data_IF_626802498216
#
_entry.id   IF_626802498216
#
_cell.length_a   1.000
_cell.length_b   1.000
_cell.length_c   1.000
_cell.angle_alpha   90.00
_cell.angle_beta   90.00
_cell.angle_gamma   90.00
#
_symmetry.space_group_name_H-M   'P 1'
#
loop_
_entity.id
_entity.type
_entity.pdbx_description
1 polymer ?
#
# COMPACT_ATOMS: atom_id res chain seq x y z
N UNK A 1 26.95 -34.79 15.51
CA UNK A 1 25.55 -33.75 16.00
C UNK A 1 25.73 -32.84 16.61
N UNK A 2 25.84 -33.21 17.98
CA UNK A 2 26.05 -31.87 19.12
C UNK A 2 27.45 -31.31 18.71
N UNK A 3 28.57 -32.08 18.80
CA UNK A 3 29.42 -31.69 18.38
C UNK A 3 29.91 -30.83 17.33
N UNK A 4 28.97 -31.47 15.88
CA UNK A 4 29.47 -30.39 14.52
C UNK A 4 28.55 -28.78 14.73
N UNK A 5 26.91 -29.14 15.29
CA UNK A 5 26.66 -27.64 15.71
C UNK A 5 27.50 -26.46 16.86
N UNK A 6 27.81 -27.26 17.54
CA UNK A 6 29.23 -26.24 18.39
C UNK A 6 29.95 -25.84 17.32
N UNK A 7 30.86 -26.76 16.52
CA UNK A 7 31.96 -26.67 15.53
C UNK A 7 31.19 -25.26 14.49
N UNK A 8 30.36 -25.39 14.14
CA UNK A 8 29.47 -24.13 13.17
C UNK A 8 29.01 -23.18 13.99
N UNK A 9 28.83 -23.12 14.99
CA UNK A 9 28.55 -22.04 15.92
C UNK A 9 29.97 -20.87 15.70
N UNK A 10 30.70 -22.04 16.87
CA UNK A 10 32.00 -21.38 16.59
C UNK A 10 32.79 -20.70 15.60
N UNK A 11 32.93 -21.50 14.14
CA UNK A 11 33.26 -21.34 12.58
C UNK A 11 32.34 -19.94 12.41
N UNK A 12 31.14 -19.86 12.83
CA UNK A 12 30.61 -18.58 12.46
C UNK A 12 30.88 -17.50 13.25
N UNK A 13 30.87 -17.66 14.30
CA UNK A 13 31.44 -16.43 14.98
C UNK A 13 32.86 -15.78 15.12
N UNK A 14 33.70 -16.83 14.96
CA UNK A 14 34.96 -16.79 14.24
C UNK A 14 34.69 -15.83 12.91
N UNK A 15 34.13 -16.39 12.29
CA UNK A 15 34.24 -15.75 10.77
C UNK A 15 33.12 -13.84 10.88
N UNK A 16 32.92 -13.54 11.72
CA UNK A 16 31.50 -12.76 11.50
C UNK A 16 32.17 -11.49 12.18
N UNK A 17 32.31 -10.54 11.40
CA UNK A 17 32.63 -8.78 11.71
C UNK A 17 31.96 -8.61 13.35
N UNK A 18 33.06 -7.49 13.74
CA UNK A 18 32.54 -7.32 15.03
C UNK A 18 30.97 -6.52 15.01
N UNK A 19 30.80 -5.71 13.74
CA UNK A 19 29.48 -5.02 13.25
C UNK A 19 28.18 -6.02 13.43
N UNK A 20 28.48 -7.18 12.69
CA UNK A 20 27.74 -8.17 12.38
C UNK A 20 27.18 -8.57 13.79
N UNK A 21 27.93 -9.04 15.05
CA UNK A 21 27.88 -9.47 16.06
C UNK A 21 27.23 -8.66 17.20
N UNK A 22 27.46 -6.93 16.82
CA UNK A 22 26.31 -6.42 17.64
C UNK A 22 25.42 -5.82 16.81
N UNK A 23 24.79 -6.41 15.64
CA UNK A 23 23.45 -5.87 14.51
C UNK A 23 23.42 -7.12 15.18
N UNK A 24 23.37 -8.25 15.25
CA UNK A 24 22.73 -9.67 15.67
C UNK A 24 22.13 -9.34 17.36
N UNK A 25 23.23 -8.95 18.05
CA UNK A 25 22.60 -8.33 19.62
C UNK A 25 21.80 -7.11 19.33
N UNK A 26 21.91 -5.98 18.64
CA UNK A 26 20.88 -4.90 18.53
C UNK A 26 19.12 -5.86 17.76
N UNK A 27 19.25 -6.76 16.91
CA UNK A 27 18.17 -7.36 16.76
C UNK A 27 17.38 -8.00 17.50
N UNK A 28 17.82 -8.93 18.32
CA UNK A 28 17.94 -9.44 19.13
C UNK A 28 16.89 -9.43 20.46
N UNK A 29 17.66 -8.06 21.10
CA UNK A 29 16.90 -7.16 21.76
C UNK A 29 16.15 -6.30 21.26
N UNK A 30 15.96 -6.23 20.39
CA UNK A 30 14.52 -5.21 19.49
C UNK A 30 13.56 -5.80 19.00
N UNK A 31 13.55 -7.54 18.79
CA UNK A 31 12.79 -8.85 18.92
C UNK A 31 12.14 -9.33 20.48
N UNK A 32 12.85 -9.27 20.99
CA UNK A 32 12.57 -9.70 22.56
C UNK A 32 11.64 -8.43 22.94
N UNK A 33 12.07 -7.52 22.95
CA UNK A 33 11.24 -5.74 23.12
C UNK A 33 9.72 -5.92 22.51
N UNK A 34 9.14 -6.86 21.63
CA UNK A 34 8.46 -6.11 20.96
C UNK A 34 7.27 -7.08 21.29
N UNK A 35 6.46 -6.30 22.12
CA UNK A 35 4.72 -7.19 23.13
C UNK A 35 3.98 -7.98 22.24
N UNK A 36 3.86 -7.71 21.46
CA UNK A 36 2.94 -8.27 20.05
C UNK A 36 3.58 -9.21 19.51
N UNK A 37 4.61 -9.74 19.58
CA UNK A 37 5.07 -10.61 19.38
C UNK A 37 4.83 -11.98 20.25
N UNK A 38 5.12 -11.58 21.65
CA UNK A 38 5.38 -12.63 23.04
C UNK A 38 4.33 -13.73 23.00
N UNK A 39 2.53 -12.67 22.94
CA UNK A 39 1.67 -13.80 23.39
C UNK A 39 1.74 -14.88 22.40
N UNK A 40 1.61 -15.12 21.20
CA UNK A 40 1.42 -15.95 20.43
C UNK A 40 2.71 -17.24 20.73
N UNK A 41 3.86 -16.65 21.41
CA UNK A 41 5.07 -17.34 21.18
C UNK A 41 4.89 -17.62 22.63
N UNK A 42 4.03 -17.43 24.04
CA UNK A 42 3.91 -17.38 25.36
C UNK A 42 3.79 -18.71 26.03
N UNK A 43 4.40 -19.80 24.92
CA UNK A 43 4.20 -20.84 25.94
C UNK A 43 5.85 -21.03 26.19
N UNK A 44 5.99 -20.81 27.80
CA UNK A 44 7.55 -20.59 28.69
C UNK A 44 8.11 -21.50 27.77
N UNK A 45 9.51 -21.84 27.26
CA UNK A 45 10.12 -22.64 27.00
C UNK A 45 10.46 -23.69 28.01
N UNK A 46 10.13 -23.03 29.37
CA UNK A 46 10.23 -23.92 30.65
C UNK A 46 9.59 -25.24 30.50
N UNK A 47 8.33 -25.08 29.73
CA UNK A 47 7.15 -26.21 29.88
C UNK A 47 7.10 -27.12 28.73
N UNK A 48 8.56 -26.73 27.63
CA UNK A 48 8.61 -27.87 26.19
C UNK A 48 9.74 -28.87 26.85
N UNK A 49 8.81 -30.28 26.14
CA UNK A 49 9.91 -31.18 26.09
C UNK A 49 11.09 -30.91 24.91
N UNK A 50 12.22 -31.38 25.08
CA UNK A 50 13.17 -31.46 24.28
C UNK A 50 13.11 -31.54 22.87
N UNK A 51 11.81 -32.04 22.57
CA UNK A 51 11.56 -32.74 20.78
C UNK A 51 10.61 -31.76 20.37
N UNK A 52 9.57 -30.97 21.50
CA UNK A 52 9.60 -29.53 20.99
C UNK A 52 9.65 -28.13 20.90
N UNK A 53 11.09 -28.30 21.97
CA UNK A 53 12.16 -26.98 22.15
C UNK A 53 12.80 -27.01 20.61
N UNK A 54 12.90 -28.45 20.37
CA UNK A 54 14.07 -28.60 19.08
C UNK A 54 13.33 -28.15 17.39
N UNK A 55 11.83 -28.94 17.38
CA UNK A 55 11.36 -28.48 16.67
C UNK A 55 10.96 -26.81 16.64
N UNK A 56 10.36 -26.06 17.66
CA UNK A 56 10.49 -24.61 17.67
C UNK A 56 11.47 -23.79 17.25
N UNK A 57 12.61 -23.97 17.67
CA UNK A 57 14.11 -23.53 17.67
C UNK A 57 14.39 -23.61 15.70
N UNK A 58 14.28 -24.83 15.48
CA UNK A 58 14.14 -24.92 14.25
C UNK A 58 13.38 -24.16 13.06
N UNK A 59 12.09 -24.09 13.60
CA UNK A 59 11.18 -23.07 12.99
C UNK A 59 11.70 -21.90 12.98
N UNK A 60 11.70 -21.31 14.28
CA UNK A 60 12.06 -19.68 14.81
C UNK A 60 13.64 -19.54 14.00
N UNK A 61 14.64 -20.63 13.65
CA UNK A 61 15.56 -20.45 13.49
C UNK A 61 15.33 -20.01 11.44
N UNK A 62 14.50 -20.61 11.02
CA UNK A 62 14.50 -20.91 9.44
C UNK A 62 13.72 -19.69 9.23
N UNK A 63 12.79 -19.13 9.78
CA UNK A 63 12.04 -17.88 9.88
C UNK A 63 13.24 -16.54 9.84
N UNK A 64 13.88 -16.57 10.69
CA UNK A 64 14.99 -15.61 10.87
C UNK A 64 15.48 -15.79 9.86
N UNK A 65 16.07 -16.71 9.44
CA UNK A 65 17.17 -16.42 8.26
C UNK A 65 16.56 -16.18 7.04
N UNK A 66 14.36 -16.68 6.73
CA UNK A 66 14.12 -16.04 5.50
C UNK A 66 14.44 -14.59 5.51
N UNK A 67 13.92 -13.91 7.24
CA UNK A 67 13.70 -12.44 6.96
C UNK A 67 15.00 -11.89 7.30
N UNK A 68 16.31 -12.30 7.10
CA UNK A 68 17.31 -11.75 7.28
C UNK A 68 17.93 -11.43 6.10
N UNK A 69 17.22 -12.47 5.03
CA UNK A 69 17.63 -12.24 3.69
C UNK A 69 16.73 -11.32 3.03
N UNK A 70 15.77 -10.73 3.64
CA UNK A 70 14.59 -9.60 2.92
C UNK A 70 14.94 -8.96 3.31
N UNK A 71 15.81 -8.27 4.54
CA UNK A 71 16.08 -7.26 5.45
C UNK A 71 17.54 -6.79 4.24
N UNK A 72 17.77 -7.34 3.73
CA UNK A 72 19.63 -6.92 3.58
C UNK A 72 18.69 -6.18 2.54
N UNK A 73 19.59 -4.67 2.61
CA UNK A 73 19.43 -4.01 1.53
C UNK A 73 19.74 -4.12 -0.19
N UNK A 74 19.46 -3.47 -0.61
CA UNK A 74 19.36 -4.14 -2.08
C UNK A 74 20.02 -3.22 -3.11
N UNK A 75 20.89 -3.27 -3.71
CA UNK A 75 22.10 -2.24 -4.45
C UNK A 75 21.09 -2.07 -5.67
N UNK A 76 19.40 -1.08 -5.55
CA UNK A 76 19.33 -0.73 -6.91
C UNK A 76 19.05 0.45 -6.31
N UNK A 77 19.32 1.51 -7.23
CA UNK A 77 18.89 2.85 -7.24
C UNK A 77 17.41 2.89 -7.31
N UNK A 78 17.25 3.92 -6.11
CA UNK A 78 16.34 4.10 -6.03
C UNK A 78 15.22 5.17 -6.86
N UNK A 79 15.98 6.01 -7.69
CA UNK A 79 15.27 6.05 -9.25
C UNK A 79 14.83 5.46 -10.03
N UNK A 80 15.18 4.00 -10.17
CA UNK A 80 14.59 3.25 -11.15
C UNK A 80 13.47 2.68 -9.95
N UNK A 81 13.13 2.53 -9.00
CA UNK A 81 11.98 2.33 -8.67
C UNK A 81 10.85 3.76 -8.47
N UNK A 82 11.64 4.73 -8.26
CA UNK A 82 10.56 6.24 -8.47
C UNK A 82 9.55 5.97 -10.32
N UNK A 83 11.01 5.97 -11.36
CA UNK A 83 10.44 6.19 -12.52
C UNK A 83 9.82 4.71 -12.70
N UNK A 84 9.68 3.62 -12.54
CA UNK A 84 8.25 2.75 -12.37
C UNK A 84 7.17 3.30 -12.07
N UNK A 85 7.21 3.38 -11.31
CA UNK A 85 6.08 4.46 -10.67
C UNK A 85 5.29 5.18 -11.42
N UNK A 86 6.48 6.10 -11.62
CA UNK A 86 6.21 7.36 -12.55
C UNK A 86 5.65 6.66 -13.84
N UNK A 87 5.83 5.62 -14.47
CA UNK A 87 5.38 5.17 -15.61
C UNK A 87 4.15 4.80 -15.49
N UNK A 88 4.09 3.42 -14.52
CA UNK A 88 2.63 3.14 -14.30
C UNK A 88 1.54 3.97 -13.96
N UNK A 89 2.13 5.17 -12.88
CA UNK A 89 0.72 6.47 -13.18
C UNK A 89 0.67 7.20 -14.03
N UNK A 90 1.25 7.21 -14.87
CA UNK A 90 1.05 7.89 -16.04
C UNK A 90 -0.27 6.97 -17.15
N UNK A 91 0.54 6.23 -17.47
CA UNK A 91 0.05 4.96 -18.28
C UNK A 91 -1.65 4.56 -17.73
N UNK A 92 -1.70 4.31 -16.09
CA UNK A 92 -3.15 4.03 -15.33
C UNK A 92 -3.97 5.38 -15.82
N UNK A 93 -3.42 6.36 -15.32
CA UNK A 93 -4.26 7.60 -15.68
C UNK A 93 -4.80 7.81 -17.68
N UNK A 94 -3.80 7.88 -18.51
CA UNK A 94 -3.79 7.30 -19.52
C UNK A 94 -5.08 6.61 -20.08
N UNK A 95 -5.26 5.65 -19.65
CA UNK A 95 -5.79 4.13 -19.63
C UNK A 95 -7.52 4.24 -19.25
N UNK A 96 -7.56 5.36 -18.31
CA UNK A 96 -8.87 5.58 -17.24
C UNK A 96 -9.76 6.49 -18.90
N UNK A 97 -8.74 7.84 -18.95
CA UNK A 97 -9.53 8.17 -20.53
C UNK A 97 -10.61 7.32 -21.25
N UNK A 98 -9.30 6.17 -21.97
CA UNK A 98 -9.28 4.96 -23.06
C UNK A 98 -10.65 4.21 -22.67
N UNK A 99 -10.84 4.17 -21.17
CA UNK A 99 -12.51 3.22 -20.49
C UNK A 99 -13.50 4.14 -20.81
N UNK A 100 -13.78 4.74 -21.83
CA UNK A 100 -14.76 5.37 -21.86
C UNK A 100 -14.96 5.13 -23.23
N UNK A 101 -16.32 3.67 -23.51
CA UNK A 101 -16.78 3.56 -24.32
C UNK A 101 -17.69 4.60 -25.61
N UNK A 102 -16.87 4.47 -26.72
CA UNK A 102 -17.94 5.19 -27.95
C UNK A 102 -19.36 4.35 -28.05
N UNK A 103 -20.26 5.41 -28.43
CA UNK A 103 -21.26 4.31 -28.71
C UNK A 103 -21.36 3.17 -29.41
N UNK A 104 -21.97 2.37 -29.53
CA UNK A 104 -21.77 0.67 -30.39
C UNK A 104 -22.99 1.25 -31.63
N UNK A 105 -23.74 2.12 -31.66
CA UNK A 105 -24.94 2.69 -32.42
C UNK A 105 -24.48 3.43 -33.03
N UNK A 106 -25.45 3.72 -34.56
CA UNK A 106 -24.70 4.83 -35.48
C UNK A 106 -25.92 5.57 -34.90
N UNK A 107 -25.45 6.86 -35.18
CA UNK A 107 -25.57 8.41 -34.73
C UNK A 107 -26.40 8.96 -35.62
N UNK A 108 -27.68 8.32 -35.76
CA UNK A 108 -28.27 8.96 -36.84
C UNK A 108 -29.16 10.47 -36.82
N UNK A 109 -29.08 11.35 -36.04
CA UNK A 109 -29.78 12.47 -35.58
C UNK A 109 -28.81 13.07 -34.70
N UNK A 110 -29.04 14.90 -34.83
CA UNK A 110 -28.57 15.13 -33.40
C UNK A 110 -29.01 14.87 -32.24
N UNK A 111 -29.90 14.20 -32.22
CA UNK A 111 -30.86 14.15 -30.90
C UNK A 111 -30.25 12.65 -30.48
N UNK A 112 -30.00 11.90 -31.43
CA UNK A 112 -29.13 10.91 -30.39
C UNK A 112 -27.73 11.18 -30.09
N UNK A 113 -27.39 12.20 -30.57
CA UNK A 113 -25.71 12.25 -30.39
C UNK A 113 -25.96 13.13 -29.34
N UNK A 114 -27.24 13.78 -28.84
CA UNK A 114 -27.53 14.68 -27.59
C UNK A 114 -27.35 13.49 -26.14
N UNK A 115 -28.30 12.97 -26.46
CA UNK A 115 -29.19 11.85 -25.46
C UNK A 115 -27.22 11.28 -25.34
N UNK A 116 -26.57 10.54 -26.46
CA UNK A 116 -25.41 9.87 -25.69
C UNK A 116 -24.59 10.79 -24.74
N UNK A 117 -24.21 11.81 -25.03
CA UNK A 117 -23.60 13.07 -24.40
C UNK A 117 -24.10 12.95 -23.72
N UNK A 118 -25.30 12.96 -23.05
CA UNK A 118 -25.94 12.82 -21.60
C UNK A 118 -25.78 12.05 -20.97
N UNK A 119 -26.39 10.49 -21.61
CA UNK A 119 -26.07 9.71 -20.67
C UNK A 119 -24.54 8.95 -20.21
N UNK A 120 -23.45 9.69 -21.03
CA UNK A 120 -22.13 9.44 -20.78
C UNK A 120 -21.38 10.16 -19.39
N UNK A 121 -22.68 11.41 -19.00
CA UNK A 121 -22.05 12.06 -18.13
C UNK A 121 -21.31 10.99 -16.79
N UNK A 122 -22.49 10.15 -16.00
CA UNK A 122 -22.35 9.84 -14.71
C UNK A 122 -20.66 8.78 -15.18
N UNK A 123 -20.81 8.03 -16.72
CA UNK A 123 -19.24 7.62 -16.33
C UNK A 123 -18.21 8.75 -16.73
N UNK A 124 -18.17 9.36 -17.24
CA UNK A 124 -16.93 10.86 -17.48
C UNK A 124 -16.95 11.17 -15.93
N UNK A 125 -18.15 11.38 -14.99
CA UNK A 125 -17.89 11.77 -13.55
C UNK A 125 -16.69 10.69 -12.36
N UNK A 126 -16.92 9.27 -12.96
CA UNK A 126 -16.62 8.59 -11.88
C UNK A 126 -15.16 8.08 -12.93
N UNK A 127 -14.97 8.37 -14.33
CA UNK A 127 -13.42 8.60 -14.30
C UNK A 127 -12.15 9.88 -14.35
N UNK A 128 -13.22 10.89 -14.30
CA UNK A 128 -12.72 11.78 -13.60
C UNK A 128 -12.23 11.71 -12.08
N UNK A 129 -13.26 11.48 -11.50
CA UNK A 129 -13.01 11.06 -9.92
C UNK A 129 -11.85 9.67 -9.78
N UNK A 130 -11.63 8.94 -10.33
CA UNK A 130 -10.35 8.16 -10.93
C UNK A 130 -9.24 8.75 -11.09
N UNK A 131 -9.35 9.48 -12.11
CA UNK A 131 -8.28 10.71 -12.24
C UNK A 131 -7.41 11.07 -11.04
N UNK A 132 -8.26 12.02 -10.43
CA UNK A 132 -7.90 12.72 -9.40
C UNK A 132 -7.32 12.26 -8.24
N UNK A 133 -8.15 10.81 -7.68
CA UNK A 133 -8.29 9.34 -6.88
C UNK A 133 -6.53 9.80 -7.36
N UNK A 134 -6.05 9.07 -8.35
CA UNK A 134 -4.69 8.38 -8.99
C UNK A 134 -3.41 9.50 -8.85
N UNK A 135 -4.26 10.69 -9.28
CA UNK A 135 -3.33 12.10 -9.06
C UNK A 135 -2.84 12.46 -7.55
N UNK A 136 -3.63 12.44 -6.69
CA UNK A 136 -3.34 12.63 -5.64
C UNK A 136 -2.18 11.36 -4.82
N UNK A 137 -2.66 10.32 -4.98
CA UNK A 137 -1.62 9.34 -4.60
C UNK A 137 -0.40 9.45 -5.25
N UNK A 138 -0.20 9.54 -6.52
CA UNK A 138 0.74 10.52 -7.09
C UNK A 138 1.22 11.20 -6.38
N UNK A 139 1.09 12.72 -6.01
CA UNK A 139 1.21 13.23 -5.25
C UNK A 139 2.12 13.02 -3.87
N UNK A 140 1.55 12.30 -3.06
CA UNK A 140 1.48 12.00 -2.04
C UNK A 140 2.71 10.81 -2.14
N UNK A 141 2.58 10.32 -2.99
CA UNK A 141 4.26 8.97 -3.45
C UNK A 141 5.24 9.80 -3.26
N UNK A 142 5.10 10.91 -4.58
CA UNK A 142 6.42 11.30 -4.77
C UNK A 142 6.94 12.75 -3.86
N UNK A 143 6.01 13.12 -3.24
CA UNK A 143 6.27 14.05 -1.99
C UNK A 143 7.08 13.30 -0.79
N UNK A 144 6.42 12.56 -0.14
CA UNK A 144 6.59 11.64 1.20
C UNK A 144 7.64 10.60 0.70
N UNK A 145 7.45 10.01 -0.25
CA UNK A 145 8.60 8.77 -0.72
C UNK A 145 9.78 9.07 -0.98
N UNK A 146 11.14 9.67 -0.49
CA UNK A 146 12.39 9.93 -0.72
C UNK A 146 12.66 9.13 0.01
N UNK A 147 13.65 7.90 -0.74
CA UNK A 147 13.81 6.61 -0.35
C UNK A 147 15.26 6.48 -0.31
N UNK A 148 16.41 6.76 0.66
CA UNK A 148 17.93 6.94 0.53
C UNK A 148 18.40 5.44 0.35
N UNK A 149 17.41 4.05 0.73
CA UNK A 149 17.60 2.98 0.78
C UNK A 149 16.30 2.16 0.58
N UNK A 150 16.56 0.50 -0.12
CA UNK A 150 16.03 -0.53 -0.70
C UNK A 150 16.17 -1.43 -0.02
N UNK A 151 15.01 -2.08 0.76
CA UNK A 151 15.11 -3.86 0.70
C UNK A 151 13.84 -4.52 -0.03
N UNK A 152 13.88 -5.54 0.34
CA UNK A 152 13.06 -6.62 -0.91
C UNK A 152 12.04 -6.31 -0.31
N UNK A 153 11.09 -6.13 1.36
CA UNK A 153 9.69 -6.32 1.78
C UNK A 153 9.71 -5.03 0.89
N UNK A 154 10.15 -3.48 0.96
CA UNK A 154 9.95 -2.61 0.46
C UNK A 154 9.43 -2.48 -0.98
N UNK A 155 10.07 -3.36 -1.28
CA UNK A 155 10.24 -3.19 -3.68
C UNK A 155 8.72 -4.28 -3.53
N UNK A 156 8.51 -5.12 -2.69
CA UNK A 156 7.65 -6.07 -2.79
C UNK A 156 6.13 -5.21 -2.43
N UNK A 157 6.00 -4.37 -1.51
CA UNK A 157 4.98 -3.60 -0.83
C UNK A 157 4.70 -2.64 -2.03
N UNK A 158 6.09 -1.72 -2.56
CA UNK A 158 5.37 -0.86 -3.78
C UNK A 158 4.77 -1.98 -4.95
N UNK A 159 5.10 -3.08 -5.46
CA UNK A 159 4.64 -3.71 -6.44
C UNK A 159 3.39 -4.21 -6.11
N UNK A 160 2.56 -4.57 -4.84
CA UNK A 160 1.22 -4.97 -4.33
C UNK A 160 0.52 -3.19 -4.68
N UNK A 161 1.40 -2.37 -4.08
CA UNK A 161 0.02 -1.09 -4.64
C UNK A 161 0.03 -0.85 -5.85
N UNK A 162 1.49 -0.79 -6.39
CA UNK A 162 1.34 -0.43 -7.99
C UNK A 162 0.28 -1.36 -8.99
N UNK A 163 0.32 -3.02 -8.11
CA UNK A 163 -0.82 -3.87 -8.91
C UNK A 163 -2.05 -3.07 -8.66
N UNK A 164 -2.46 -2.76 -7.38
CA UNK A 164 -3.76 -1.75 -6.98
C UNK A 164 -3.72 -0.91 -7.61
N UNK A 165 -3.33 -0.31 -8.14
CA UNK A 165 -3.48 1.38 -8.54
C UNK A 165 -3.46 0.74 -10.70
N UNK A 166 -2.80 -0.41 -10.87
CA UNK A 166 -3.18 -0.79 -12.14
C UNK A 166 -4.20 -1.52 -13.12
N UNK A 167 -5.27 -1.94 -11.49
CA UNK A 167 -6.72 -2.05 -11.74
C UNK A 167 -7.23 -1.14 -11.33
N UNK A 168 -7.47 -0.15 -11.24
CA UNK A 168 -8.06 1.14 -10.85
C UNK A 168 -8.97 1.39 -12.61
N UNK A 169 -8.39 1.38 -13.38
CA UNK A 169 -9.14 1.38 -14.77
C UNK A 169 -10.76 0.99 -14.80
N UNK A 170 -9.54 -0.60 -14.99
CA UNK A 170 -11.00 -1.46 -14.65
C UNK A 170 -12.12 -1.49 -13.84
N UNK A 171 -11.73 -1.17 -12.74
CA UNK A 171 -12.82 -1.29 -11.77
C UNK A 171 -13.67 0.04 -11.76
N UNK A 172 -13.10 1.08 -12.26
CA UNK A 172 -13.85 2.32 -12.93
C UNK A 172 -14.73 2.26 -13.85
N UNK A 173 -14.46 1.62 -14.92
CA UNK A 173 -15.06 1.25 -16.31
C UNK A 173 -16.32 0.35 -15.78
N UNK A 174 -16.15 -0.71 -14.88
CA UNK A 174 -17.22 -1.84 -14.14
C UNK A 174 -17.90 -1.02 -13.52
N UNK A 175 -17.81 -0.18 -12.77
CA UNK A 175 -18.79 1.19 -11.99
C UNK A 175 -19.19 2.02 -13.00
N UNK A 176 -18.43 2.63 -13.98
CA UNK A 176 -18.96 3.52 -14.42
C UNK A 176 -19.66 3.10 -15.56
N UNK A 177 -20.11 1.46 -16.59
CA UNK A 177 -20.97 1.21 -17.21
C UNK A 177 -22.07 0.52 -16.71
N UNK A 178 -21.48 -0.23 -15.24
CA UNK A 178 -22.49 -1.09 -14.32
C UNK A 178 -22.92 -0.86 -12.81
N UNK A 179 -22.91 0.88 -12.57
CA UNK A 179 -23.46 1.17 -11.46
C UNK A 179 -24.70 0.93 -11.12
N UNK A 180 -25.97 0.35 -11.70
CA UNK A 180 -27.01 -0.08 -11.01
C UNK A 180 -26.74 -1.80 -10.81
N UNK A 181 -25.66 -2.47 -10.60
CA UNK A 181 -25.53 -3.56 -9.98
C UNK A 181 -24.18 -3.01 -8.93
N UNK A 182 -24.87 -3.73 -7.32
CA UNK A 182 -24.52 -3.36 -6.44
C UNK A 182 -23.11 -4.04 -6.20
N UNK A 183 -23.07 -5.19 -7.06
CA UNK A 183 -21.10 -5.77 -6.89
C UNK A 183 -20.00 -4.93 -7.48
N UNK A 184 -20.90 -4.05 -8.77
CA UNK A 184 -19.62 -2.96 -9.54
C UNK A 184 -18.70 -2.23 -7.88
N UNK A 185 -20.07 -1.48 -7.62
CA UNK A 185 -19.70 -0.35 -6.41
C UNK A 185 -18.76 -1.10 -5.53
N UNK A 186 -18.65 -2.37 -5.20
CA UNK A 186 -17.96 -3.05 -4.28
C UNK A 186 -16.57 -3.48 -4.93
N UNK A 187 -16.76 -3.58 -5.84
CA UNK A 187 -15.75 -4.40 -6.68
C UNK A 187 -14.52 -2.63 -7.02
N UNK A 188 -14.99 -1.46 -7.21
CA UNK A 188 -14.43 -0.33 -7.29
C UNK A 188 -13.87 -0.23 -5.62
N UNK A 189 -14.63 0.11 -4.69
CA UNK A 189 -13.96 0.36 -3.59
C UNK A 189 -13.99 -0.32 -2.98
N UNK A 190 -13.37 -1.90 -2.93
CA UNK A 190 -12.58 -2.91 -2.73
C UNK A 190 -11.22 -2.31 -3.21
N UNK A 191 -11.04 -2.09 -4.28
CA UNK A 191 -10.07 -1.75 -5.11
C UNK A 191 -9.28 -0.47 -4.09
N UNK A 192 -9.97 0.61 -4.41
CA UNK A 192 -9.63 2.15 -3.62
C UNK A 192 -9.19 1.63 -2.10
N UNK A 193 -9.63 1.07 -1.32
CA UNK A 193 -9.67 0.07 -0.15
C UNK A 193 -8.34 -0.37 -0.15
N UNK A 194 -7.97 -1.28 -1.00
CA UNK A 194 -6.42 -2.19 -1.24
C UNK A 194 -5.70 -1.01 -1.80
N UNK A 195 -5.66 -0.10 -2.68
CA UNK A 195 -4.66 0.93 -2.79
C UNK A 195 -4.09 1.98 -1.59
N UNK A 196 -5.14 2.05 -0.78
CA UNK A 196 -4.89 2.71 0.44
C UNK A 196 -4.21 1.86 1.12
N UNK A 197 -5.12 0.89 1.58
CA UNK A 197 -3.68 0.05 2.62
C UNK A 197 -2.78 -0.65 2.13
N UNK A 198 -2.40 -0.71 1.02
CA UNK A 198 -1.19 -0.79 0.63
C UNK A 198 0.08 0.22 0.94
N UNK A 199 -0.58 1.84 0.06
CA UNK A 199 0.20 3.00 0.15
C UNK A 199 0.87 2.88 1.91
N UNK A 200 -0.56 2.77 3.00
CA UNK A 200 -0.09 3.09 4.34
C UNK A 200 0.64 1.71 4.73
N UNK A 201 0.35 0.49 4.17
CA UNK A 201 1.85 -0.25 4.32
C UNK A 201 3.13 -0.05 4.43
N UNK A 202 3.34 0.57 2.97
CA UNK A 202 4.60 0.99 2.42
C UNK A 202 5.07 2.25 2.99
N UNK A 203 4.16 3.46 3.47
CA UNK A 203 4.71 4.23 4.38
C UNK A 203 5.21 3.70 5.98
N UNK A 204 4.30 2.65 6.18
CA UNK A 204 4.55 2.42 7.58
C UNK A 204 6.25 1.82 7.76
N UNK A 205 5.67 0.90 6.64
CA UNK A 205 7.24 0.25 6.78
C UNK A 205 8.67 1.27 6.12
N UNK A 206 8.51 1.83 5.71
CA UNK A 206 9.54 3.39 4.82
C UNK A 206 10.13 3.78 6.67
N UNK A 207 8.84 4.05 7.47
CA UNK A 207 9.23 5.34 8.01
C UNK A 207 9.86 4.40 9.47
N UNK A 208 9.48 2.99 9.73
CA UNK A 208 10.04 1.86 10.95
C UNK A 208 11.36 1.42 10.71
N UNK A 209 11.74 1.42 8.96
CA UNK A 209 13.00 1.28 8.38
C UNK A 209 14.36 2.53 8.28
N UNK A 210 13.31 3.90 8.58
CA UNK A 210 13.88 4.90 8.65
C UNK A 210 14.43 5.28 6.93
N UNK A 211 13.94 4.83 6.08
CA UNK A 211 13.93 4.73 4.63
C UNK A 211 13.90 6.63 4.14
N UNK A 212 12.52 6.92 4.71
CA UNK A 212 12.63 8.34 4.46
C UNK A 212 13.30 9.17 4.89
N UNK A 213 13.69 9.98 4.07
CA UNK A 213 14.67 11.27 4.27
C UNK A 213 14.01 12.13 5.55
N UNK A 214 15.51 12.18 6.45
CA UNK A 214 15.20 12.84 7.84
C UNK A 214 14.62 14.37 7.86
N UNK A 215 13.85 14.53 6.09
CA UNK A 215 13.70 16.58 6.57
C UNK A 215 11.91 15.85 6.97
N UNK A 216 11.62 14.41 7.14
CA UNK A 216 10.06 14.51 7.44
C UNK A 216 9.63 14.95 8.81
N UNK A 217 9.45 16.12 9.41
CA UNK A 217 8.70 15.77 10.79
C UNK A 217 8.09 15.50 11.35
N UNK A 218 8.04 14.63 12.71
CA UNK A 218 6.54 14.00 13.15
C UNK A 218 5.76 14.54 13.00
N UNK A 219 5.17 15.86 12.92
CA UNK A 219 3.37 15.92 11.92
C UNK A 219 3.09 16.05 11.25
N UNK A 220 4.58 16.02 10.25
CA UNK A 220 4.06 15.84 8.88
C UNK A 220 3.78 14.12 8.81
N UNK A 221 4.26 13.57 9.46
CA UNK A 221 4.35 11.77 9.46
C UNK A 221 2.41 11.58 9.93
N UNK A 222 2.05 12.34 10.83
CA UNK A 222 1.11 12.18 11.55
C UNK A 222 0.55 12.76 10.82
N UNK A 223 0.15 13.74 10.48
CA UNK A 223 -0.44 14.48 9.35
C UNK A 223 -1.12 13.51 8.05
N UNK A 224 0.12 12.81 7.64
CA UNK A 224 0.22 11.61 6.19
C UNK A 224 -1.00 10.29 6.23
N UNK A 225 -0.09 9.77 7.86
CA UNK A 225 -1.16 8.78 8.41
C UNK A 225 -2.75 8.91 8.64
N UNK A 226 -3.03 10.17 9.27
CA UNK A 226 -4.16 10.55 9.57
C UNK A 226 -5.25 11.07 7.99
N UNK A 227 -4.19 10.97 7.04
CA UNK A 227 -5.17 11.79 5.47
C UNK A 227 -5.69 9.93 5.12
N UNK A 228 -4.14 9.31 5.07
CA UNK A 228 -4.68 7.96 4.64
C UNK A 228 -6.11 7.01 5.14
N UNK A 229 -5.80 7.10 6.80
CA UNK A 229 -6.81 6.48 7.51
C UNK A 229 -8.17 6.91 7.43
N UNK A 230 -8.24 8.68 7.26
CA UNK A 230 -9.62 8.99 7.23
C UNK A 230 -10.09 8.56 5.67
N UNK A 231 -9.28 8.85 4.97
CA UNK A 231 -9.76 8.55 3.49
C UNK A 231 -10.18 6.60 3.60
N UNK A 232 -9.61 5.94 4.09
CA UNK A 232 -9.41 4.34 4.24
C UNK A 232 -11.14 4.41 5.19
N UNK A 233 -11.29 5.29 6.33
CA UNK A 233 -12.52 4.91 6.83
C UNK A 233 -13.79 5.52 6.20
N UNK A 234 -13.72 6.88 5.24
CA UNK A 234 -14.57 7.09 4.43
C UNK A 234 -15.07 6.35 3.12
N UNK A 235 -13.71 5.53 2.87
CA UNK A 235 -14.18 4.27 1.65
C UNK A 235 -15.06 3.27 2.41
N UNK A 236 -15.03 2.77 3.24
CA UNK A 236 -15.63 1.91 4.37
C UNK A 236 -16.81 2.30 4.46
N UNK A 237 -17.36 3.63 4.74
CA UNK A 237 -18.41 4.27 5.08
C UNK A 237 -19.28 4.29 3.68
N UNK A 238 -18.62 5.08 2.87
CA UNK A 238 -19.13 5.07 1.51
C UNK A 238 -19.85 3.69 1.34
N UNK A 239 -19.15 2.56 0.94
CA UNK A 239 -19.60 1.29 0.62
C UNK A 239 -20.72 0.91 1.42
N UNK A 240 -20.81 0.90 2.68
CA UNK A 240 -21.76 0.82 3.69
C UNK A 240 -23.05 1.47 3.29
N UNK A 241 -22.48 2.98 3.48
CA UNK A 241 -23.84 3.90 2.84
C UNK A 241 -24.86 3.31 1.48
N UNK A 242 -23.58 3.22 0.12
CA UNK A 242 -24.54 2.66 -0.86
C UNK A 242 -25.17 1.28 -0.58
N UNK A 243 -24.59 0.18 0.27
CA UNK A 243 -24.85 -1.08 0.48
C UNK A 243 -26.64 -0.62 0.82
N UNK A 244 -26.59 0.15 2.09
CA UNK A 244 -27.92 0.40 2.91
C UNK A 244 -29.60 1.49 2.15
N UNK A 245 -28.82 2.58 1.97
CA UNK A 245 -29.55 3.59 1.49
C UNK A 245 -30.13 3.65 -0.11
N UNK A 246 -28.84 3.89 -1.08
CA UNK A 246 -29.24 4.21 -2.67
C UNK A 246 -27.61 4.26 -3.06
N UNK A 247 -27.88 3.62 -4.50
CA UNK A 247 -26.51 3.47 -5.74
C UNK A 247 -25.94 4.93 -5.59
N UNK A 248 -26.36 6.52 -5.34
CA UNK A 248 -26.01 7.19 -5.80
C UNK A 248 -24.67 7.66 -4.72
N UNK A 249 -24.38 7.09 -3.54
CA UNK A 249 -23.47 7.43 -2.87
C UNK A 249 -22.09 6.98 -3.29
N UNK A 250 -22.49 6.52 -4.30
CA UNK A 250 -20.81 6.67 -4.78
C UNK A 250 -20.24 7.69 -5.20
N UNK A 251 -20.46 9.34 -5.70
CA UNK A 251 -20.64 10.49 -6.17
C UNK A 251 -20.05 10.72 -4.90
N UNK A 252 -20.25 10.43 -3.52
CA UNK A 252 -19.10 10.84 -2.52
C UNK A 252 -17.67 10.60 -2.64
N UNK A 253 -17.65 9.09 -3.15
CA UNK A 253 -16.18 9.50 -3.47
C UNK A 253 -15.63 10.82 -4.49
N UNK A 254 -16.36 11.91 -4.91
CA UNK A 254 -15.98 13.12 -5.15
C UNK A 254 -15.02 13.49 -4.23
N UNK A 255 -15.99 13.57 -2.72
CA UNK A 255 -15.14 14.45 -1.41
C UNK A 255 -13.94 13.77 -1.08
N UNK A 256 -13.26 12.69 -1.39
CA UNK A 256 -12.25 11.99 -0.92
C UNK A 256 -11.34 12.64 -1.30
N UNK A 257 -11.01 12.99 -2.94
CA UNK A 257 -9.89 14.16 -3.22
C UNK A 257 -10.08 15.24 -2.96
N UNK A 258 -11.17 15.72 -2.80
CA UNK A 258 -11.04 16.92 -2.11
C UNK A 258 -10.98 17.41 -1.23
N UNK A 259 -11.45 16.80 0.34
CA UNK A 259 -10.86 16.44 1.58
C UNK A 259 -9.14 16.50 1.27
N UNK A 260 -8.66 15.71 0.58
CA UNK A 260 -7.64 15.42 0.52
C UNK A 260 -6.82 17.02 0.32
N UNK A 261 -7.28 17.36 -0.71
CA UNK A 261 -6.47 18.45 -1.34
C UNK A 261 -6.48 19.78 -0.47
N UNK A 262 -7.90 20.30 0.02
CA UNK A 262 -8.19 21.02 1.32
C UNK A 262 -7.27 21.02 1.90
N UNK A 263 -7.02 19.89 2.43
CA UNK A 263 -6.14 19.67 4.18
C UNK A 263 -4.73 19.93 3.65
N UNK A 264 -4.57 19.34 3.03
CA UNK A 264 -3.18 19.60 2.10
C UNK A 264 -2.41 21.02 2.22
N UNK A 265 -4.07 21.84 1.44
CA UNK A 265 -3.97 23.45 1.09
C UNK A 265 -3.53 23.62 3.08
N UNK A 266 -4.56 23.41 4.17
CA UNK A 266 -4.79 23.83 4.94
C UNK A 266 -3.13 23.51 6.35
N UNK A 267 -2.75 22.61 5.75
CA UNK A 267 -1.43 21.96 6.71
C UNK A 267 -0.55 22.81 5.96
N UNK A 268 -0.20 23.13 4.60
CA UNK A 268 0.87 23.76 3.79
C UNK A 268 0.59 25.68 4.45
N UNK A 269 -0.48 26.29 4.49
CA UNK A 269 -0.92 27.51 5.41
C UNK A 269 -0.46 27.37 7.23
N UNK A 270 0.22 26.05 7.81
CA UNK A 270 0.46 26.28 8.94
C UNK A 270 2.06 26.38 9.41
N UNK A 271 2.35 26.30 7.78
CA UNK A 271 3.72 25.60 8.48
C UNK A 271 4.72 26.83 8.09
#
# INVERSE_FOLDING_TARGET
MRAEIHEKIESYNHNATPEELERIKKIKQKVINNHHFSEKFNKSPENMNKKQLNKHNKYYNYLNNILSIFQKNVDIDPGRLIGLTDGIFGMVMTLLIFGMALPEMELLSSGDFYNFIVSSIPTIGVTLVSFVLLASFWIYHHEFIKINNLNVPYLWLNMFFLASISFVPFTTSVVGNYSQFFLANVVFGLNIFLTNLFFVLMFLYADKMHFLEDKLSREEKKYTYNTFLIIMGLTVVINLLDFNFSRNFIYLFFLVPVISTIRDIMFRMKT
#
